data_IF_052623391395
#
_entry.id   IF_052623391395
#
_cell.length_a   1.000
_cell.length_b   1.000
_cell.length_c   1.000
_cell.angle_alpha   90.00
_cell.angle_beta   90.00
_cell.angle_gamma   90.00
#
_symmetry.space_group_name_H-M   'P 1'
#
loop_
_entity.id
_entity.type
_entity.pdbx_description
1 polymer ?
#
# COMPACT_ATOMS: atom_id res chain seq x y z
N UNK A 1 17.54 8.48 14.37
CA UNK A 1 15.98 8.86 13.47
C UNK A 1 16.00 8.26 12.53
N UNK A 2 14.67 7.74 13.25
CA UNK A 2 14.22 6.63 12.12
C UNK A 2 13.96 7.72 10.74
N UNK A 3 13.69 7.61 9.67
CA UNK A 3 13.57 8.20 8.29
C UNK A 3 12.28 7.67 7.47
N UNK A 4 11.60 8.69 6.81
CA UNK A 4 10.31 7.89 6.19
C UNK A 4 10.14 8.41 4.81
N UNK A 5 10.47 7.76 4.01
CA UNK A 5 9.98 8.28 2.38
C UNK A 5 8.66 7.74 1.70
N UNK A 6 7.78 9.00 1.81
CA UNK A 6 6.30 8.89 1.15
C UNK A 6 6.14 9.36 0.07
N UNK A 7 5.81 8.66 -0.71
CA UNK A 7 5.07 8.80 -1.89
C UNK A 7 4.04 8.45 -2.54
N UNK A 8 3.32 10.04 -3.29
CA UNK A 8 1.88 9.65 -3.72
C UNK A 8 1.89 9.80 -5.25
N UNK A 9 1.50 8.78 -6.46
CA UNK A 9 0.82 8.74 -7.60
C UNK A 9 -0.14 10.10 -7.59
N UNK A 10 0.11 11.09 -8.18
CA UNK A 10 -0.58 12.30 -8.02
C UNK A 10 -0.88 12.41 -9.99
N UNK A 11 -2.01 11.85 -10.10
CA UNK A 11 -2.47 11.96 -11.85
C UNK A 11 -2.86 13.18 -11.74
N UNK A 12 -2.49 14.26 -13.09
CA UNK A 12 -3.28 15.41 -13.30
C UNK A 12 -2.44 16.02 -11.82
N UNK A 13 -1.40 16.48 -11.14
CA UNK A 13 -1.54 16.99 -10.08
C UNK A 13 -2.35 17.12 -9.02
N UNK A 14 -3.48 16.18 -8.76
CA UNK A 14 -4.37 16.18 -8.04
C UNK A 14 -3.80 15.32 -6.53
N UNK A 15 -4.47 15.98 -5.72
CA UNK A 15 -5.20 14.92 -4.49
C UNK A 15 -6.19 15.20 -3.64
N UNK A 16 -6.92 14.10 -3.54
CA UNK A 16 -8.18 14.36 -2.43
C UNK A 16 -7.39 14.99 -1.22
N UNK A 17 -8.84 15.94 -0.67
CA UNK A 17 -9.06 17.07 0.77
C UNK A 17 -8.47 16.07 2.00
N UNK A 18 -9.05 14.83 2.10
CA UNK A 18 -8.61 14.28 2.98
C UNK A 18 -7.26 14.12 3.23
N UNK A 19 -6.90 12.95 2.16
CA UNK A 19 -5.63 12.52 2.02
C UNK A 19 -4.79 13.51 2.17
N UNK A 20 -4.85 15.18 1.73
CA UNK A 20 -4.26 16.27 2.07
C UNK A 20 -4.20 16.18 3.87
N UNK A 21 -5.57 16.58 4.63
CA UNK A 21 -5.78 16.74 5.79
C UNK A 21 -5.01 15.62 7.10
N UNK A 22 -5.09 14.48 6.01
CA UNK A 22 -4.32 13.44 6.65
C UNK A 22 -2.65 13.34 6.56
N UNK A 23 -1.81 13.89 5.22
CA UNK A 23 -0.91 14.51 5.19
C UNK A 23 0.14 15.36 6.57
N UNK A 24 -0.85 16.39 6.26
CA UNK A 24 -0.83 17.45 7.22
C UNK A 24 -0.77 16.96 9.08
N UNK A 25 -1.08 16.74 9.45
CA UNK A 25 -1.72 15.52 10.48
C UNK A 25 -0.69 14.22 10.88
N UNK A 26 -0.56 14.01 9.75
CA UNK A 26 0.92 13.10 10.17
C UNK A 26 2.14 13.29 10.15
N UNK A 27 2.35 14.79 9.27
CA UNK A 27 3.30 15.49 9.71
C UNK A 27 3.79 15.87 11.26
N UNK A 28 2.84 16.18 11.65
CA UNK A 28 2.40 16.61 13.19
C UNK A 28 3.30 15.87 14.19
N UNK A 29 2.22 14.42 13.81
CA UNK A 29 2.56 13.37 14.84
C UNK A 29 4.23 12.61 14.91
N UNK A 30 4.71 12.66 13.59
CA UNK A 30 5.97 11.69 13.51
C UNK A 30 7.37 12.90 14.08
N UNK A 31 6.83 13.96 13.79
CA UNK A 31 7.74 15.41 14.71
C UNK A 31 7.87 14.72 16.42
N UNK A 32 6.63 14.63 16.58
CA UNK A 32 6.17 13.85 18.03
C UNK A 32 6.90 12.48 18.15
N UNK A 33 6.90 11.84 17.31
CA UNK A 33 7.28 10.46 17.25
C UNK A 33 8.52 10.20 17.47
N UNK A 34 9.73 11.24 16.80
CA UNK A 34 10.96 11.25 16.27
C UNK A 34 11.20 10.70 15.48
N UNK A 35 10.12 10.56 14.09
CA UNK A 35 10.21 9.96 12.94
C UNK A 35 10.50 11.30 11.64
N UNK A 36 11.17 11.52 10.89
CA UNK A 36 11.85 11.97 9.72
C UNK A 36 10.60 11.95 8.95
N UNK A 37 9.71 12.71 8.13
CA UNK A 37 9.34 12.76 6.87
C UNK A 37 10.08 13.15 5.91
N UNK A 38 10.03 12.86 4.89
CA UNK A 38 10.35 13.15 2.98
C UNK A 38 8.89 12.69 2.18
N UNK A 39 8.24 13.99 1.95
CA UNK A 39 7.22 14.10 0.85
C UNK A 39 7.83 13.79 -0.59
N UNK A 40 7.20 12.81 -1.15
CA UNK A 40 7.70 12.24 -2.78
C UNK A 40 6.20 12.85 -3.49
N UNK A 41 6.10 13.34 -4.72
CA UNK A 41 4.61 12.91 -5.60
C UNK A 41 5.73 13.05 -7.02
N UNK A 42 4.46 11.94 -7.68
CA UNK A 42 4.66 12.01 -9.24
C UNK A 42 3.54 12.59 -10.02
N UNK A 43 3.49 13.58 -10.63
CA UNK A 43 2.61 14.11 -11.28
C UNK A 43 2.64 13.14 -12.57
N UNK A 44 1.36 13.99 -13.06
CA UNK A 44 1.80 13.32 -14.98
C UNK A 44 1.49 12.15 -15.32
N UNK A 45 2.25 11.11 -14.91
CA UNK A 45 2.37 10.05 -15.21
C UNK A 45 1.14 8.82 -15.04
N UNK A 46 0.91 8.54 -16.23
CA UNK A 46 -0.47 7.69 -16.91
C UNK A 46 -0.41 6.02 -16.36
N UNK A 47 0.72 5.56 -16.40
CA UNK A 47 1.12 4.39 -15.74
C UNK A 47 1.93 4.48 -14.39
N UNK A 48 0.82 4.18 -13.36
CA UNK A 48 1.09 3.98 -12.06
C UNK A 48 1.77 3.37 -11.79
N UNK A 49 2.50 1.88 -12.25
CA UNK A 49 3.67 1.29 -12.04
C UNK A 49 4.66 1.87 -12.72
N UNK A 50 4.96 2.67 -13.49
CA UNK A 50 5.71 3.41 -13.84
C UNK A 50 6.13 4.36 -12.55
N UNK A 51 4.96 5.19 -12.13
CA UNK A 51 5.69 6.13 -11.26
C UNK A 51 5.84 5.46 -10.28
N UNK A 52 5.32 4.38 -9.41
CA UNK A 52 5.91 3.37 -8.62
C UNK A 52 7.38 3.67 -8.61
N UNK A 53 7.85 2.96 -9.52
CA UNK A 53 9.33 2.84 -9.85
C UNK A 53 10.18 3.65 -9.78
N UNK A 54 9.84 4.62 -10.26
CA UNK A 54 10.58 5.67 -10.45
C UNK A 54 10.50 6.50 -8.97
N UNK A 55 9.88 6.72 -8.33
CA UNK A 55 9.71 6.77 -6.59
C UNK A 55 10.16 5.86 -5.91
N UNK A 56 10.37 4.31 -6.50
CA UNK A 56 10.95 3.59 -5.25
C UNK A 56 13.02 4.23 -5.73
N UNK A 57 12.81 4.27 -7.10
CA UNK A 57 14.53 4.77 -7.58
C UNK A 57 14.88 6.13 -6.77
N UNK A 58 14.11 6.66 -6.75
CA UNK A 58 14.43 7.85 -6.06
C UNK A 58 14.92 7.76 -4.41
N UNK A 59 13.92 7.11 -3.77
CA UNK A 59 14.12 6.52 -2.96
C UNK A 59 15.30 5.84 -2.37
N UNK A 60 15.81 4.63 -3.28
CA UNK A 60 16.72 4.16 -3.22
C UNK A 60 18.57 4.92 -3.43
N UNK A 61 18.23 5.98 -4.18
CA UNK A 61 19.37 6.65 -5.24
C UNK A 61 19.74 7.89 -4.25
N UNK A 62 18.50 8.98 -3.76
CA UNK A 62 18.37 10.19 -3.37
C UNK A 62 18.52 10.38 -2.13
N UNK A 63 18.28 8.73 -1.29
CA UNK A 63 17.42 9.18 0.20
C UNK A 63 18.53 8.26 0.61
N UNK A 64 18.62 8.54 2.54
CA UNK A 64 18.87 7.41 3.38
C UNK A 64 17.69 7.05 4.06
N UNK A 65 16.66 7.15 3.60
CA UNK A 65 15.77 6.84 4.64
C UNK A 65 15.61 5.20 4.91
N UNK A 66 14.93 4.72 6.05
CA UNK A 66 15.11 3.53 6.23
C UNK A 66 13.98 2.80 5.84
N UNK A 67 12.73 3.35 5.68
CA UNK A 67 11.26 3.40 5.29
C UNK A 67 10.88 3.71 3.96
N UNK A 68 10.29 3.22 3.16
CA UNK A 68 9.43 3.71 2.05
C UNK A 68 8.23 3.20 2.09
N UNK A 69 7.28 4.61 2.16
CA UNK A 69 5.63 4.62 1.97
C UNK A 69 5.00 5.01 0.63
N UNK A 70 4.27 3.49 0.47
CA UNK A 70 2.68 4.48 -0.80
C UNK A 70 2.01 4.85 -0.01
N UNK A 71 1.29 6.05 -0.08
CA UNK A 71 -0.03 6.22 0.17
C UNK A 71 -0.77 6.78 -1.10
N UNK A 72 -1.88 6.24 -1.37
CA UNK A 72 -2.36 6.92 -3.00
C UNK A 72 -3.04 8.14 -2.36
N UNK A 73 -3.40 9.15 -3.88
CA UNK A 73 -4.09 10.55 -3.74
C UNK A 73 -5.70 10.40 -2.88
N UNK A 74 -6.26 9.47 -2.57
CA UNK A 74 -7.69 9.26 -2.41
C UNK A 74 -7.81 8.39 -1.72
N UNK A 75 -7.03 7.85 -0.76
CA UNK A 75 -6.65 7.02 0.64
C UNK A 75 -7.18 8.48 1.67
N UNK A 76 -7.96 8.27 2.59
CA UNK A 76 -8.02 9.11 3.70
C UNK A 76 -7.80 7.76 5.07
N UNK A 77 -6.98 7.98 6.05
CA UNK A 77 -6.66 7.37 6.55
C UNK A 77 -5.89 8.33 8.28
N UNK A 78 -6.29 7.38 9.32
CA UNK A 78 -5.62 7.97 10.48
C UNK A 78 -4.27 8.11 10.67
N UNK A 79 -3.47 8.96 10.92
CA UNK A 79 -1.75 8.70 11.24
C UNK A 79 -1.43 8.09 11.92
N UNK A 80 -1.63 7.61 13.08
CA UNK A 80 -1.27 6.65 14.01
C UNK A 80 -1.49 5.27 12.79
N UNK A 81 -2.10 4.96 12.41
CA UNK A 81 -1.98 4.17 11.19
C UNK A 81 -0.42 3.69 10.88
N UNK A 82 0.10 4.98 10.37
CA UNK A 82 1.39 5.02 9.63
C UNK A 82 2.26 4.58 10.76
N UNK A 83 2.66 4.81 11.82
CA UNK A 83 3.04 4.88 13.03
C UNK A 83 3.51 2.97 13.53
N UNK A 84 2.14 2.67 13.70
CA UNK A 84 2.19 1.39 13.60
C UNK A 84 2.37 0.64 12.87
N UNK A 85 2.45 0.37 11.65
CA UNK A 85 2.81 -0.24 10.44
C UNK A 85 4.35 -0.08 10.64
N UNK A 86 5.25 1.36 10.85
CA UNK A 86 6.82 1.15 10.70
C UNK A 86 6.72 0.54 11.87
N UNK A 87 6.09 0.48 12.95
CA UNK A 87 6.41 0.23 14.54
C UNK A 87 6.23 -1.65 14.43
N UNK A 88 5.71 -1.60 13.47
CA UNK A 88 5.20 -3.82 13.62
C UNK A 88 6.52 -4.65 12.79
N UNK A 89 7.51 -4.06 12.80
CA UNK A 89 8.69 -5.13 12.63
C UNK A 89 9.10 -5.96 11.30
N UNK A 90 8.13 -5.37 10.60
CA UNK A 90 7.95 -6.26 9.37
C UNK A 90 8.64 -5.37 8.06
N UNK A 91 9.74 -6.38 7.04
CA UNK A 91 9.75 -5.84 6.30
C UNK A 91 8.75 -5.14 5.03
N UNK A 92 7.82 -5.81 4.80
CA UNK A 92 6.36 -4.80 4.38
C UNK A 92 5.31 -5.03 5.07
N UNK A 93 4.66 -4.12 5.10
CA UNK A 93 3.29 -3.84 5.96
C UNK A 93 2.53 -3.63 5.39
N UNK A 94 0.98 -3.75 5.43
CA UNK A 94 0.06 -3.07 4.34
C UNK A 94 -1.41 -2.34 5.60
N UNK A 95 -2.11 -1.76 5.30
CA UNK A 95 -3.39 -1.62 5.70
C UNK A 95 -4.57 -2.19 4.47
N UNK A 96 -5.08 -2.57 4.65
CA UNK A 96 -6.29 -3.37 3.63
C UNK A 96 -7.39 -2.15 3.68
N UNK A 97 -8.28 -1.45 2.09
CA UNK A 97 -8.91 -0.63 1.88
C UNK A 97 -9.89 -1.11 0.96
N UNK A 98 -11.31 -0.45 0.85
CA UNK A 98 -12.24 -1.16 0.28
C UNK A 98 -12.10 -0.61 -1.36
N UNK A 99 -12.18 -1.51 -2.14
CA UNK A 99 -12.80 -1.30 -3.74
C UNK A 99 -13.52 -0.35 -4.03
N UNK A 100 -14.02 0.71 -4.70
CA UNK A 100 -14.31 1.51 -5.06
C UNK A 100 -15.79 1.12 -5.70
N UNK A 101 -16.27 -0.21 -5.03
CA UNK A 101 -17.76 -0.73 -5.72
C UNK A 101 -18.33 -0.87 -4.69
N UNK A 102 -19.74 -0.86 -5.02
CA UNK A 102 -20.67 -1.16 -3.80
C UNK A 102 -21.51 -2.54 -3.61
N UNK A 103 -21.39 -3.74 -3.36
CA UNK A 103 -21.84 -5.28 -3.27
C UNK A 103 -23.21 -5.28 -2.08
N UNK A 104 -24.42 -4.60 -3.17
CA UNK A 104 -25.82 -4.36 -2.73
C UNK A 104 -26.30 -5.47 -2.25
N UNK A 105 -25.71 -6.81 -2.71
CA UNK A 105 -26.42 -8.53 -2.35
C UNK A 105 -25.84 -8.32 -1.13
N UNK A 106 -24.85 -8.45 -0.98
CA UNK A 106 -23.96 -9.02 -0.10
C UNK A 106 -24.30 -8.36 1.44
N UNK A 107 -24.46 -6.66 1.39
CA UNK A 107 -25.45 -5.46 2.24
C UNK A 107 -26.84 -6.09 2.66
N UNK A 108 -27.52 -6.66 1.45
CA UNK A 108 -28.91 -6.80 1.33
C UNK A 108 -28.79 -8.22 2.29
N UNK A 109 -28.26 -9.46 2.04
CA UNK A 109 -27.92 -10.65 2.78
C UNK A 109 -27.74 -9.92 4.32
N UNK A 110 -26.56 -9.39 4.64
CA UNK A 110 -26.12 -9.14 6.28
C UNK A 110 -27.06 -8.84 6.62
N UNK A 111 -27.97 -7.21 6.27
CA UNK A 111 -29.55 -7.07 6.88
C UNK A 111 -30.37 -7.98 6.88
N UNK A 112 -30.85 -8.82 6.19
CA UNK A 112 -31.63 -9.94 6.60
C UNK A 112 -31.31 -10.89 7.40
N UNK A 113 -30.22 -10.93 7.68
CA UNK A 113 -29.19 -11.87 8.88
C UNK A 113 -29.29 -11.18 10.33
N UNK A 114 -29.60 -9.90 9.81
CA UNK A 114 -29.52 -8.71 11.27
C UNK A 114 -28.26 -8.31 11.39
N UNK A 115 -27.79 -8.30 10.89
CA UNK A 115 -26.21 -7.51 11.28
C UNK A 115 -26.12 -5.93 10.99
N UNK A 116 -25.93 -5.48 11.89
CA UNK A 116 -26.39 -3.82 12.57
C UNK A 116 -25.36 -3.04 12.22
N UNK A 117 -23.71 -3.92 11.44
CA UNK A 117 -22.97 -2.78 11.25
C UNK A 117 -23.50 -1.47 10.25
N UNK A 118 -22.64 -0.48 9.79
CA UNK A 118 -22.59 0.56 8.64
C UNK A 118 -22.84 0.03 7.87
N UNK A 119 -23.69 0.09 6.61
CA UNK A 119 -24.04 -0.20 4.76
C UNK A 119 -23.17 0.23 4.40
N UNK A 120 -21.87 1.04 4.63
CA UNK A 120 -20.86 1.31 4.18
C UNK A 120 -19.75 -0.02 4.07
N UNK A 121 -20.06 -0.53 5.25
CA UNK A 121 -19.04 -1.32 5.41
C UNK A 121 -19.69 -2.88 4.96
N UNK A 122 -21.17 -3.31 4.93
CA UNK A 122 -21.12 -4.12 4.72
C UNK A 122 -21.85 -4.36 3.31
N UNK A 123 -21.70 -3.54 2.30
CA UNK A 123 -21.73 -3.15 0.85
C UNK A 123 -20.07 -3.28 0.70
N UNK A 124 -19.30 -3.06 1.18
CA UNK A 124 -17.62 -2.86 0.61
C UNK A 124 -17.19 -4.55 0.29
N UNK A 125 -16.18 -4.31 -0.84
CA UNK A 125 -15.36 -5.35 -0.83
C UNK A 125 -13.63 -4.63 -0.64
N UNK A 126 -13.33 -5.73 0.09
CA UNK A 126 -11.69 -5.45 0.68
C UNK A 126 -10.82 -5.67 -0.64
N UNK A 127 -9.58 -4.74 -0.88
CA UNK A 127 -8.57 -5.33 -1.82
C UNK A 127 -7.48 -5.84 -1.09
N UNK A 128 -7.84 -7.71 -1.04
CA UNK A 128 -6.93 -8.49 0.18
C UNK A 128 -7.31 -9.76 -0.57
N UNK A 129 -6.22 -10.53 -1.01
CA UNK A 129 -6.16 -11.83 -0.80
C UNK A 129 -5.60 -12.17 0.11
N UNK A 130 -6.24 -12.89 1.35
CA UNK A 130 -5.79 -13.64 2.46
C UNK A 130 -5.37 -15.53 1.96
N UNK A 131 -5.70 -15.65 0.92
CA UNK A 131 -5.56 -16.96 0.44
C UNK A 131 -5.66 -17.94 1.66
N UNK A 132 -5.22 -19.09 1.73
CA UNK A 132 -5.24 -20.13 2.13
C UNK A 132 -4.33 -20.79 3.58
N UNK A 133 -3.67 -19.17 3.55
CA UNK A 133 -3.30 -19.23 4.94
C UNK A 133 -3.34 -19.20 6.33
N UNK A 134 -2.77 -19.89 7.12
CA UNK A 134 -3.59 -20.55 8.23
C UNK A 134 -4.04 -19.05 9.16
N UNK A 135 -4.80 -18.41 9.59
CA UNK A 135 -5.39 -17.02 10.16
C UNK A 135 -5.12 -16.61 11.35
N UNK A 136 -3.75 -16.93 11.78
CA UNK A 136 -3.36 -16.43 13.07
C UNK A 136 -3.00 -14.78 13.37
N UNK A 137 -3.39 -14.23 13.88
CA UNK A 137 -3.43 -12.53 13.97
C UNK A 137 -2.50 -12.38 15.10
N UNK A 138 -1.07 -12.10 14.69
CA UNK A 138 -0.02 -11.41 16.11
C UNK A 138 0.34 -10.00 16.75
N UNK A 139 -0.11 -9.72 17.29
CA UNK A 139 0.20 -8.00 17.83
C UNK A 139 -0.67 -7.32 16.66
N UNK A 140 -1.70 -7.87 16.13
CA UNK A 140 -2.63 -7.05 15.32
C UNK A 140 -2.62 -7.15 13.74
N UNK A 141 -1.44 -8.29 13.43
CA UNK A 141 -0.54 -8.63 11.97
C UNK A 141 -1.54 -9.62 11.51
N UNK A 142 -1.94 -9.87 10.28
CA UNK A 142 -2.03 -11.04 9.92
C UNK A 142 -0.85 -11.32 8.59
N UNK A 143 -0.70 -11.90 8.28
CA UNK A 143 -0.03 -12.73 6.81
C UNK A 143 -0.75 -12.69 5.75
N UNK A 144 -0.65 -12.18 4.80
CA UNK A 144 -1.60 -12.39 3.40
C UNK A 144 -0.41 -12.50 2.25
N UNK A 145 -1.48 -12.92 1.38
CA UNK A 145 -0.55 -13.50 0.14
C UNK A 145 -0.35 -12.22 -0.74
N UNK A 146 -1.00 -11.16 -0.61
CA UNK A 146 -1.61 -9.86 -1.51
C UNK A 146 -1.73 -9.27 -0.89
N UNK A 147 -1.26 -8.02 -0.90
CA UNK A 147 -1.42 -6.17 -0.46
C UNK A 147 -1.83 -5.15 -1.58
N UNK A 148 -2.39 -4.46 -0.88
CA UNK A 148 -2.55 -3.18 -2.04
C UNK A 148 -1.55 -2.08 -1.97
N UNK A 149 -1.12 -1.47 -2.78
CA UNK A 149 0.45 -0.52 -2.99
C UNK A 149 -0.22 0.50 -2.52
N UNK A 150 -1.52 0.95 -1.93
CA UNK A 150 -2.39 2.15 -1.53
C UNK A 150 -2.16 2.73 -0.27
N UNK A 151 -1.70 1.95 0.74
CA UNK A 151 -1.53 2.10 2.00
C UNK A 151 -0.11 1.14 2.38
N UNK A 152 1.16 1.06 1.73
CA UNK A 152 1.69 -0.10 1.95
C UNK A 152 3.58 0.59 2.66
N UNK A 153 3.70 -0.20 3.96
CA UNK A 153 5.17 0.17 4.13
C UNK A 153 5.99 -0.83 3.60
N UNK A 154 7.62 -0.57 3.25
CA UNK A 154 8.57 -1.19 3.03
C UNK A 154 9.74 -0.70 3.36
N UNK A 155 10.48 -1.58 4.07
CA UNK A 155 12.19 -1.09 4.25
C UNK A 155 13.40 -1.24 3.16
N UNK A 156 13.87 -0.39 3.64
CA UNK A 156 14.98 0.12 2.39
C UNK A 156 15.63 -1.77 2.28
N UNK A 157 15.36 -2.51 3.06
CA UNK A 157 16.11 -3.74 3.15
C UNK A 157 15.62 -4.60 2.17
N UNK A 158 14.47 -4.96 1.70
CA UNK A 158 13.32 -5.28 1.12
C UNK A 158 13.57 -4.96 -0.03
N UNK A 159 14.03 -3.60 -0.44
CA UNK A 159 14.28 -3.30 -1.83
C UNK A 159 15.73 -3.87 -2.10
N UNK A 160 16.48 -3.52 -0.97
CA UNK A 160 17.83 -4.05 -1.46
C UNK A 160 17.88 -5.50 -1.67
N UNK A 161 17.54 -6.31 -1.08
CA UNK A 161 17.22 -7.73 -1.03
C UNK A 161 16.14 -8.17 -2.18
N UNK A 162 15.47 -7.51 -2.90
CA UNK A 162 14.60 -7.42 -4.38
C UNK A 162 15.96 -7.24 -5.34
N UNK A 163 16.21 -6.42 -5.65
CA UNK A 163 17.50 -5.55 -6.14
C UNK A 163 18.24 -6.91 -6.15
N UNK A 164 18.94 -7.44 -5.68
CA UNK A 164 19.95 -8.75 -5.59
C UNK A 164 19.51 -9.84 -6.42
N UNK A 165 18.35 -10.28 -6.83
CA UNK A 165 17.62 -11.28 -7.39
C UNK A 165 17.09 -10.81 -8.54
N UNK A 166 16.73 -9.68 -8.54
CA UNK A 166 15.86 -9.24 -10.08
C UNK A 166 16.92 -7.88 -10.85
N UNK A 167 17.60 -8.17 -10.77
CA UNK A 167 18.72 -7.45 -11.94
C UNK A 167 18.64 -7.34 -13.16
N UNK A 168 17.93 -8.32 -13.07
CA UNK A 168 17.32 -8.24 -15.07
C UNK A 168 15.95 -6.84 -15.45
N UNK A 169 15.57 -6.54 -14.08
CA UNK A 169 14.57 -5.66 -13.87
C UNK A 169 15.09 -4.43 -13.86
N UNK A 170 16.36 -4.41 -13.96
CA UNK A 170 17.04 -2.97 -14.01
C UNK A 170 17.13 -2.50 -15.43
N UNK A 171 16.36 -0.77 -15.71
CA UNK A 171 15.86 -0.38 -16.81
C UNK A 171 16.11 1.20 -16.77
N UNK A 172 16.47 1.90 -17.73
CA UNK A 172 16.66 3.36 -18.00
C UNK A 172 15.10 4.12 -17.17
N UNK A 173 15.97 5.47 -16.51
CA UNK A 173 14.79 6.14 -16.13
C UNK A 173 14.63 7.39 -17.17
N UNK A 174 13.67 7.01 -18.06
CA UNK A 174 12.79 7.66 -19.13
C UNK A 174 12.12 8.90 -18.84
N UNK A 175 12.01 9.02 -17.32
CA UNK A 175 10.27 10.38 -17.01
C UNK A 175 11.29 11.71 -17.27
N UNK A 176 10.36 12.68 -17.66
CA UNK A 176 10.57 14.03 -17.71
C UNK A 176 11.65 14.82 -16.81
N UNK A 177 11.10 14.88 -15.64
CA UNK A 177 11.77 15.42 -14.48
C UNK A 177 13.05 14.24 -13.78
N UNK A 178 13.91 13.32 -14.75
CA UNK A 178 14.38 12.92 -14.06
C UNK A 178 15.88 13.02 -13.69
N UNK A 179 16.11 12.83 -11.97
CA UNK A 179 17.35 13.30 -11.11
C UNK A 179 17.92 11.78 -11.48
N UNK A 180 17.64 10.88 -11.48
CA UNK A 180 18.70 9.80 -11.36
C UNK A 180 18.12 8.88 -12.94
N UNK A 181 19.62 7.60 -13.11
CA UNK A 181 19.61 7.39 -14.69
C UNK A 181 18.90 5.63 -15.03
N UNK A 182 18.99 5.75 -13.71
CA UNK A 182 17.84 3.77 -13.76
C UNK A 182 17.65 3.44 -12.96
N UNK A 183 16.35 2.59 -12.48
CA UNK A 183 15.82 1.88 -11.27
C UNK A 183 15.58 0.38 -12.21
N UNK A 184 15.58 -0.58 -10.72
CA UNK A 184 15.12 -1.76 -10.42
C UNK A 184 13.25 -1.62 -10.27
N UNK A 185 12.59 -1.95 -11.57
CA UNK A 185 11.44 -2.28 -12.26
C UNK A 185 10.54 -3.45 -10.97
N UNK A 186 10.53 -3.14 -9.69
CA UNK A 186 10.16 -4.00 -9.16
C UNK A 186 8.40 -4.05 -9.27
N UNK A 187 7.90 -3.42 -9.17
CA UNK A 187 5.98 -2.82 -9.40
C UNK A 187 5.89 -2.97 -11.01
N UNK A 188 6.75 -3.56 -11.77
CA UNK A 188 6.48 -3.62 -13.56
C UNK A 188 5.19 -5.08 -13.16
N UNK A 189 4.09 -4.72 -13.85
CA UNK A 189 2.86 -5.77 -14.27
C UNK A 189 3.84 -7.18 -14.59
N UNK A 190 3.35 -8.13 -14.39
CA UNK A 190 3.64 -9.80 -15.12
C UNK A 190 2.61 -10.62 -15.59
N UNK A 191 2.58 -11.68 -16.02
CA UNK A 191 1.86 -12.81 -16.05
C UNK A 191 2.49 -13.62 -14.80
N UNK A 192 1.74 -13.99 -14.07
CA UNK A 192 2.05 -15.26 -13.12
C UNK A 192 2.36 -16.64 -13.70
N UNK A 193 3.66 -16.99 -13.54
CA UNK A 193 4.12 -18.28 -13.97
C UNK A 193 3.69 -19.88 -13.63
N UNK A 194 2.92 -19.38 -12.69
CA UNK A 194 2.26 -20.83 -11.88
C UNK A 194 0.77 -20.79 -12.50
N UNK A 195 0.19 -20.00 -12.49
CA UNK A 195 -1.15 -19.86 -12.67
C UNK A 195 -1.99 -18.95 -14.13
N UNK A 196 -1.02 -18.75 -14.50
CA UNK A 196 -1.27 -17.67 -15.93
C UNK A 196 -2.14 -16.29 -15.46
N UNK A 197 -2.25 -15.73 -14.44
CA UNK A 197 -3.06 -14.81 -14.38
C UNK A 197 -2.11 -13.64 -14.52
N UNK A 198 -2.93 -12.57 -15.23
CA UNK A 198 -1.85 -11.38 -15.14
C UNK A 198 -1.88 -10.22 -14.05
N UNK A 199 -0.70 -9.94 -13.43
CA UNK A 199 -0.65 -9.37 -12.27
C UNK A 199 -0.63 -7.44 -12.14
N UNK A 200 -1.52 -7.61 -11.16
CA UNK A 200 -1.39 -5.72 -11.33
C UNK A 200 0.21 -5.49 -10.49
N UNK A 201 0.67 -4.46 -10.63
CA UNK A 201 1.81 -4.13 -9.91
C UNK A 201 2.06 -3.97 -8.94
N UNK A 202 1.25 -4.34 -7.92
CA UNK A 202 0.88 -4.62 -6.32
C UNK A 202 0.96 -5.97 -6.21
N UNK A 203 0.26 -6.88 -7.15
CA UNK A 203 0.51 -8.71 -6.74
C UNK A 203 1.39 -8.87 -7.78
N UNK A 204 2.21 -8.26 -8.63
CA UNK A 204 3.73 -9.21 -9.08
C UNK A 204 4.63 -8.31 -8.34
N UNK A 205 4.74 -7.26 -7.18
CA UNK A 205 5.69 -6.91 -6.13
C UNK A 205 5.81 -7.61 -5.14
N UNK A 206 4.09 -8.20 -4.32
CA UNK A 206 4.11 -8.87 -3.31
C UNK A 206 4.76 -10.54 -3.88
N UNK A 207 4.58 -10.96 -5.26
CA UNK A 207 4.88 -12.06 -5.89
C UNK A 207 6.33 -12.10 -5.91
N UNK A 208 7.15 -10.92 -6.44
CA UNK A 208 8.59 -11.10 -5.94
C UNK A 208 9.42 -11.28 -4.85
N UNK A 209 8.47 -10.47 -4.14
CA UNK A 209 8.96 -10.29 -2.74
C UNK A 209 8.93 -11.23 -1.76
N UNK A 210 7.61 -12.49 -2.37
CA UNK A 210 8.12 -13.80 -1.66
C UNK A 210 8.90 -14.91 -2.50
N UNK A 211 8.90 -14.70 -3.68
CA UNK A 211 10.12 -15.18 -4.34
C UNK A 211 11.55 -15.31 -3.97
N UNK A 212 11.65 -14.04 -3.14
CA UNK A 212 12.96 -13.70 -2.16
C UNK A 212 12.78 -14.10 -1.44
N UNK A 213 11.38 -15.18 -0.23
CA UNK A 213 11.69 -15.21 1.23
C UNK A 213 11.07 -14.65 2.00
N UNK A 214 10.18 -13.44 1.17
CA UNK A 214 9.39 -12.13 1.82
C UNK A 214 8.27 -12.84 2.17
N UNK A 215 7.79 -11.85 3.28
CA UNK A 215 6.10 -11.99 4.19
C UNK A 215 5.85 -10.72 3.86
N UNK A 216 4.14 -10.68 3.90
CA UNK A 216 3.43 -9.21 3.57
C UNK A 216 2.26 -9.60 4.88
N UNK A 217 2.75 -8.61 5.64
CA UNK A 217 1.59 -8.55 6.91
C UNK A 217 0.46 -7.28 6.57
N UNK A 218 -0.41 -7.68 7.02
CA UNK A 218 -1.74 -6.83 7.24
C UNK A 218 -2.27 -6.55 8.08
N UNK A 219 -2.15 -4.95 8.43
CA UNK A 219 -2.82 -4.78 9.92
C UNK A 219 -3.87 -4.85 10.21
N UNK A 220 -5.06 -5.76 10.86
CA UNK A 220 -6.04 -5.67 11.19
C UNK A 220 -6.93 -4.57 11.82
N UNK A 221 -6.23 -4.04 12.74
CA UNK A 221 -7.09 -2.43 13.55
C UNK A 221 -6.88 -1.17 12.70
N UNK A 222 -6.16 -1.10 11.37
CA UNK A 222 -6.63 0.16 10.13
C UNK A 222 -7.51 -0.36 9.70
N UNK A 223 -8.71 0.99 9.89
CA UNK A 223 -9.68 1.90 8.98
C UNK A 223 -9.18 2.62 8.15
N UNK A 224 -9.06 2.40 6.80
CA UNK A 224 -9.10 3.66 5.74
C UNK A 224 -10.22 3.57 4.83
N UNK A 225 -10.39 4.70 4.27
CA UNK A 225 -11.69 5.16 3.22
C UNK A 225 -10.72 5.28 2.11
N UNK A 226 -11.64 4.81 1.09
CA UNK A 226 -11.18 4.93 -0.72
C UNK A 226 -11.92 5.86 -1.18
N UNK A 227 -11.68 6.99 -1.26
CA UNK A 227 -13.22 8.18 -2.00
C UNK A 227 -12.92 7.92 -3.15
N UNK A 228 -14.09 7.85 -3.74
CA UNK A 228 -13.93 7.69 -4.94
C UNK A 228 -15.62 8.69 -5.28
N UNK A 229 -16.43 8.62 -6.61
CA UNK A 229 -17.83 9.24 -7.11
C UNK A 229 -18.50 8.71 -5.01
N UNK A 230 -18.47 7.65 -4.70
CA UNK A 230 -18.93 7.37 -3.04
C UNK A 230 -17.65 7.45 -2.34
N UNK A 231 -17.51 7.53 -1.10
CA UNK A 231 -16.89 7.10 -0.04
C UNK A 231 -17.22 5.99 0.45
N UNK A 232 -15.78 5.52 0.67
CA UNK A 232 -15.82 3.81 0.78
C UNK A 232 -15.22 3.77 2.29
N UNK A 233 -15.18 2.57 3.11
CA UNK A 233 -14.38 2.85 4.43
C UNK A 233 -14.80 1.31 4.80
N UNK A 234 -14.00 0.45 5.29
CA UNK A 234 -13.63 -0.56 5.47
C UNK A 234 -12.30 -0.96 6.92
N UNK A 235 -12.60 -2.02 7.47
CA UNK A 235 -11.37 -2.45 8.38
C UNK A 235 -11.35 -4.20 8.17
N UNK A 236 -9.82 -4.19 7.97
CA UNK A 236 -9.79 -5.75 8.26
C UNK A 236 -10.38 -6.46 8.85
N UNK A 237 -10.10 -6.21 10.70
CA UNK A 237 -10.70 -6.89 11.70
C UNK A 237 -11.99 -6.94 11.60
N UNK A 238 -13.01 -5.92 11.49
CA UNK A 238 -14.65 -6.23 10.84
C UNK A 238 -14.73 -7.52 9.90
N UNK A 239 -13.92 -7.20 9.21
CA UNK A 239 -14.07 -8.43 7.88
C UNK A 239 -13.61 -9.95 8.35
N UNK A 240 -12.66 -10.02 9.58
CA UNK A 240 -12.14 -11.39 10.42
C UNK A 240 -13.18 -11.57 10.93
N UNK A 241 -14.07 -10.83 12.02
CA UNK A 241 -14.60 -12.01 12.44
C UNK A 241 -16.22 -12.36 12.08
N UNK A 242 -16.38 -11.55 10.77
CA UNK A 242 -17.77 -12.64 9.90
C UNK A 242 -17.49 -13.90 9.37
#
# INVERSE_FOLDING_TARGET
MIKLFLSTPCYGGLCLEKYMIGIIKLQLLLIKEGIQLMIDTTENESLVHRARNVAVGRFMQKTDADYFMFIDADVDFDPASVVRLIRSGHDVSVAIYPKKVVMWDQAKTAIEAGDTRDLSMLSSSLVANIGAIQRSVVNGFVEVLDGPTGFMVITRKAFEKMHEKYKDLDCKNDHQNRDFDDYCAVFDCMIDPENRRYLSEDYAFCRRWQQVGGKIYADCNTTLGHVGNLPFSGCLNERLKA
#
